data_IF_555714787649
#
_entry.id   IF_555714787649
#
_cell.length_a   1.000
_cell.length_b   1.000
_cell.length_c   1.000
_cell.angle_alpha   90.00
_cell.angle_beta   90.00
_cell.angle_gamma   90.00
#
_symmetry.space_group_name_H-M   'P 1'
#
loop_
_entity.id
_entity.type
_entity.pdbx_description
1 polymer ?
#
# COMPACT_ATOMS: atom_id res chain seq x y z
N UNK A 1 -0.58 15.83 15.47
CA UNK A 1 0.39 14.67 15.92
C UNK A 1 1.66 14.47 15.50
N UNK A 2 2.64 14.44 15.91
CA UNK A 2 3.92 14.02 15.17
C UNK A 2 3.62 12.52 14.25
N UNK A 3 4.11 12.82 13.38
CA UNK A 3 4.39 11.31 11.77
C UNK A 3 4.94 10.34 12.62
N UNK A 4 6.24 11.06 13.00
CA UNK A 4 7.57 9.83 13.72
C UNK A 4 7.03 9.14 14.45
N UNK A 5 6.47 9.57 15.41
CA UNK A 5 5.47 9.11 16.88
C UNK A 5 4.85 8.06 16.16
N UNK A 6 3.52 8.04 15.43
CA UNK A 6 2.63 7.40 14.74
C UNK A 6 3.33 6.24 13.75
N UNK A 7 4.61 6.32 12.78
CA UNK A 7 5.29 5.28 12.97
C UNK A 7 5.92 4.80 13.59
N UNK A 8 6.52 4.69 14.70
CA UNK A 8 7.06 4.49 16.25
C UNK A 8 6.15 3.55 16.13
N UNK A 9 5.01 3.62 16.59
CA UNK A 9 3.86 2.90 17.40
C UNK A 9 3.27 2.17 16.93
N UNK A 10 3.39 1.77 15.68
CA UNK A 10 2.99 0.66 14.41
C UNK A 10 4.02 -0.50 13.88
N UNK A 11 3.42 -1.20 14.07
CA UNK A 11 4.36 -3.13 13.71
C UNK A 11 5.67 -2.62 12.42
N UNK A 12 6.72 -2.61 12.55
CA UNK A 12 7.44 -2.84 11.36
C UNK A 12 7.92 -1.20 11.16
N UNK A 13 7.49 0.18 11.87
CA UNK A 13 8.26 1.17 12.27
C UNK A 13 9.05 1.64 13.16
N UNK A 14 9.73 0.63 14.05
CA UNK A 14 10.05 1.05 15.80
C UNK A 14 12.04 0.88 15.09
N UNK A 15 12.34 0.42 14.14
CA UNK A 15 13.43 0.20 13.72
C UNK A 15 13.92 1.71 13.15
N UNK A 16 12.68 2.03 12.57
CA UNK A 16 13.30 3.56 11.68
C UNK A 16 14.14 4.40 12.10
N UNK A 17 14.45 4.63 13.35
CA UNK A 17 15.68 5.75 14.42
C UNK A 17 16.98 4.67 13.46
N UNK A 18 17.23 3.88 13.54
CA UNK A 18 18.29 3.14 12.78
C UNK A 18 19.10 3.11 11.53
N UNK A 19 18.27 4.31 11.05
CA UNK A 19 18.67 4.69 10.26
C UNK A 19 19.68 5.71 9.59
N UNK A 20 21.29 5.41 9.40
CA UNK A 20 22.18 6.26 9.18
C UNK A 20 22.11 6.59 7.74
N UNK A 21 21.16 6.46 6.65
CA UNK A 21 21.34 7.33 5.59
C UNK A 21 22.17 6.77 4.36
N UNK A 22 22.82 5.39 4.39
CA UNK A 22 24.28 4.86 3.57
C UNK A 22 23.19 4.45 1.93
N UNK A 23 21.91 4.92 1.69
CA UNK A 23 21.37 4.88 0.26
C UNK A 23 21.47 3.44 -0.37
N UNK A 24 21.15 2.35 0.49
CA UNK A 24 21.21 0.86 0.42
C UNK A 24 20.02 0.63 -0.62
N UNK A 25 19.04 1.23 0.26
CA UNK A 25 17.42 1.25 -0.39
C UNK A 25 17.11 1.58 -1.24
N UNK A 26 18.08 2.87 -1.75
CA UNK A 26 17.57 3.67 -3.23
C UNK A 26 18.35 3.16 -4.21
N UNK A 27 19.48 2.45 -3.81
CA UNK A 27 20.01 1.74 -4.54
C UNK A 27 19.54 0.31 -5.26
N UNK A 28 18.64 -0.36 -4.24
CA UNK A 28 17.75 -1.57 -4.47
C UNK A 28 16.40 -1.76 -4.89
N UNK A 29 16.39 -0.05 -5.59
CA UNK A 29 14.59 0.18 -5.73
C UNK A 29 14.32 0.08 -7.12
N UNK A 30 13.67 -0.77 -7.85
CA UNK A 30 13.40 -1.01 -8.99
C UNK A 30 12.70 0.31 -9.53
N UNK A 31 12.14 0.60 -8.82
CA UNK A 31 11.34 2.29 -9.32
C UNK A 31 11.53 3.12 -9.48
N UNK A 32 13.07 3.34 -8.29
CA UNK A 32 14.09 4.45 -8.91
C UNK A 32 14.73 4.38 -10.44
N UNK A 33 15.24 3.05 -11.06
CA UNK A 33 15.44 2.79 -12.34
C UNK A 33 15.02 3.48 -12.96
N UNK A 34 13.26 3.55 -13.25
CA UNK A 34 12.72 4.42 -14.31
C UNK A 34 12.39 5.59 -13.73
N UNK A 35 11.95 6.37 -12.90
CA UNK A 35 12.21 7.44 -12.01
C UNK A 35 13.29 7.89 -10.94
N UNK A 36 14.07 8.94 -11.32
CA UNK A 36 14.95 8.77 -10.12
C UNK A 36 14.42 9.77 -9.32
N UNK A 37 13.61 10.26 -9.37
CA UNK A 37 12.48 11.21 -8.69
C UNK A 37 12.52 10.19 -8.03
N UNK A 38 12.20 8.90 -7.60
CA UNK A 38 11.71 8.17 -6.40
C UNK A 38 13.00 7.34 -5.69
N UNK A 39 12.75 7.87 -4.10
CA UNK A 39 14.20 7.62 -3.59
C UNK A 39 13.27 7.26 -2.02
N UNK A 40 13.27 5.81 -1.84
CA UNK A 40 13.10 5.62 -0.76
C UNK A 40 13.60 6.23 0.70
N UNK A 41 14.98 6.44 0.77
CA UNK A 41 15.88 6.99 1.59
C UNK A 41 15.55 8.37 1.67
N UNK A 42 15.01 9.23 1.09
CA UNK A 42 14.35 10.47 1.08
C UNK A 42 13.16 10.23 1.88
N UNK A 43 12.25 9.90 1.85
CA UNK A 43 11.35 9.52 2.33
C UNK A 43 11.49 9.69 3.83
N UNK A 44 12.24 8.03 3.93
CA UNK A 44 12.79 7.57 5.72
C UNK A 44 13.35 8.65 6.25
N UNK A 45 14.15 9.76 5.92
CA UNK A 45 14.23 11.12 6.07
C UNK A 45 13.73 12.03 6.08
N UNK A 46 12.81 12.15 5.63
CA UNK A 46 11.39 13.45 5.44
C UNK A 46 10.60 12.73 7.12
N UNK A 47 10.18 11.31 7.54
CA UNK A 47 9.34 11.22 8.62
C UNK A 47 10.73 11.46 9.47
N UNK A 48 12.05 11.03 9.43
CA UNK A 48 12.60 11.43 10.73
C UNK A 48 12.37 12.52 11.36
N UNK A 49 12.41 13.66 10.32
CA UNK A 49 12.19 15.05 10.53
C UNK A 49 10.90 15.90 10.11
N UNK A 50 9.98 14.56 10.75
CA UNK A 50 8.68 15.46 11.28
C UNK A 50 7.86 15.91 10.52
N UNK A 51 8.46 15.91 8.87
CA UNK A 51 7.48 16.26 7.64
C UNK A 51 6.16 15.86 6.82
N UNK A 52 5.67 15.73 7.98
CA UNK A 52 4.43 15.09 7.53
C UNK A 52 3.09 15.55 6.50
N UNK A 53 3.31 16.79 6.34
CA UNK A 53 2.82 17.43 4.97
C UNK A 53 3.67 16.65 3.45
N UNK A 54 4.77 17.11 3.30
CA UNK A 54 5.55 16.63 2.62
C UNK A 54 5.78 15.23 2.23
N UNK A 55 5.55 14.46 2.89
CA UNK A 55 5.66 12.67 2.78
C UNK A 55 4.10 12.59 2.33
N UNK A 56 2.59 12.96 3.30
CA UNK A 56 2.01 12.19 2.93
C UNK A 56 1.08 12.62 1.19
N UNK A 57 1.81 14.16 0.80
CA UNK A 57 1.08 14.73 -0.21
C UNK A 57 1.82 13.95 -1.03
N UNK A 58 2.89 13.27 -1.16
CA UNK A 58 4.12 13.07 -2.40
C UNK A 58 3.68 11.98 -2.51
N UNK A 59 3.07 11.60 -4.34
CA UNK A 59 3.06 10.29 -4.99
C UNK A 59 4.03 9.09 -4.54
N UNK A 60 5.43 9.52 -3.64
CA UNK A 60 6.33 8.28 -4.00
C UNK A 60 5.31 7.48 -3.23
N UNK A 61 4.89 7.34 -1.92
CA UNK A 61 4.62 6.71 -1.04
C UNK A 61 3.56 5.59 -1.66
N UNK A 62 2.47 6.00 -2.92
CA UNK A 62 2.31 5.27 -3.68
C UNK A 62 2.97 4.26 -5.03
N UNK A 63 4.06 4.93 -5.26
CA UNK A 63 4.67 4.26 -5.89
C UNK A 63 5.67 3.08 -5.81
N UNK A 64 5.78 2.32 -4.66
CA UNK A 64 6.15 2.00 -3.98
C UNK A 64 5.70 0.37 -4.16
N UNK A 65 6.20 -0.42 -5.10
CA UNK A 65 5.71 -1.59 -5.69
C UNK A 65 5.44 -3.02 -4.58
N UNK A 66 5.69 -2.41 -3.32
CA UNK A 66 6.04 -3.75 -1.98
C UNK A 66 6.90 -4.97 -2.01
N UNK A 67 8.00 -4.39 -2.91
CA UNK A 67 9.03 -6.00 -3.47
C UNK A 67 10.01 -6.21 -2.61
N UNK A 68 10.08 -5.45 -1.15
CA UNK A 68 10.89 -5.90 -0.37
C UNK A 68 12.10 -5.73 -0.33
N UNK A 69 12.82 -5.39 -1.52
CA UNK A 69 14.07 -5.51 -1.96
C UNK A 69 15.24 -4.59 -0.93
N UNK A 70 14.32 -3.44 -0.46
CA UNK A 70 15.38 -2.57 0.29
C UNK A 70 15.21 -2.56 1.55
N UNK A 71 14.59 -3.45 2.62
CA UNK A 71 14.41 -4.02 3.41
C UNK A 71 15.66 -4.89 3.58
N UNK A 72 15.02 -6.10 3.25
CA UNK A 72 15.89 -7.31 2.71
C UNK A 72 17.58 -6.95 2.71
N UNK A 73 18.00 -5.96 2.15
CA UNK A 73 19.18 -5.63 1.77
C UNK A 73 19.41 -3.99 3.18
N UNK A 74 18.68 -3.84 3.66
CA UNK A 74 19.21 -2.57 4.54
C UNK A 74 20.24 -3.04 6.31
N UNK A 75 21.14 -2.75 5.67
CA UNK A 75 22.32 -3.08 6.55
C UNK A 75 21.99 -2.73 8.46
N UNK A 76 20.72 -1.95 8.52
CA UNK A 76 20.61 -1.71 9.70
C UNK A 76 19.39 -2.58 10.34
N UNK A 77 18.20 -3.39 9.19
CA UNK A 77 17.44 -3.82 9.92
C UNK A 77 16.10 -2.83 9.27
N UNK A 78 15.89 -1.64 8.83
CA UNK A 78 15.12 -1.16 8.67
C UNK A 78 13.95 -1.36 8.18
N UNK A 79 12.88 -1.70 8.24
CA UNK A 79 11.56 -2.08 7.95
C UNK A 79 11.11 -1.45 7.01
N UNK A 80 11.87 -0.39 5.77
CA UNK A 80 11.22 0.20 4.91
C UNK A 80 10.05 -0.27 3.78
N UNK A 81 9.60 -1.34 3.55
CA UNK A 81 8.63 -1.72 3.03
C UNK A 81 7.56 -1.43 4.22
N UNK A 82 7.49 -2.05 5.37
CA UNK A 82 6.53 -1.82 6.49
C UNK A 82 5.96 -0.37 6.70
N UNK A 83 7.30 0.67 6.31
CA UNK A 83 7.02 1.56 6.86
C UNK A 83 6.32 2.60 5.86
N UNK A 84 6.75 2.14 4.10
CA UNK A 84 5.39 2.67 2.96
C UNK A 84 4.70 2.47 3.20
N UNK A 85 4.15 0.96 3.73
CA UNK A 85 2.85 0.96 3.83
C UNK A 85 1.73 0.89 5.32
N UNK A 86 2.74 1.89 6.08
CA UNK A 86 2.69 2.46 7.34
C UNK A 86 2.07 4.27 7.08
N UNK A 87 3.02 4.70 6.14
CA UNK A 87 2.58 5.66 5.32
C UNK A 87 1.31 5.81 4.51
N UNK A 88 1.07 4.84 3.73
CA UNK A 88 -0.13 4.70 2.44
C UNK A 88 -1.10 5.00 3.65
N UNK A 89 -1.20 3.87 4.84
CA UNK A 89 -2.40 3.32 5.81
C UNK A 89 -2.69 5.00 6.66
N UNK A 90 -1.72 5.72 6.71
CA UNK A 90 -2.05 7.27 7.64
C UNK A 90 -2.41 8.48 6.35
N UNK A 91 -1.93 8.19 5.19
CA UNK A 91 -2.46 8.97 4.29
C UNK A 91 -4.32 9.05 3.98
N UNK A 92 -4.45 7.57 4.29
CA UNK A 92 -5.94 6.87 3.60
C UNK A 92 -6.94 7.19 5.03
N UNK A 93 -6.26 7.32 6.05
CA UNK A 93 -7.07 7.95 7.54
C UNK A 93 -7.07 9.67 7.46
N UNK A 94 -6.33 10.38 6.65
CA UNK A 94 -6.86 11.66 6.14
C UNK A 94 -6.87 11.99 4.97
N UNK A 95 -7.85 10.84 4.90
CA UNK A 95 -8.15 11.36 3.08
C UNK A 95 -7.67 11.01 1.79
N UNK A 96 -6.50 11.23 2.12
CA UNK A 96 -5.33 11.22 0.98
C UNK A 96 -5.60 9.43 0.58
N UNK A 97 -6.10 9.59 -0.86
CA UNK A 97 -5.67 8.43 -1.26
C UNK A 97 -5.80 8.53 -2.55
N UNK A 98 -5.13 7.69 -3.12
CA UNK A 98 -5.75 7.49 -5.03
C UNK A 98 -6.67 6.59 -5.89
N UNK A 99 -7.40 7.70 -6.43
CA UNK A 99 -8.50 7.33 -7.03
C UNK A 99 -8.69 5.37 -7.74
N UNK A 100 -7.52 5.30 -8.25
CA UNK A 100 -7.96 3.86 -8.29
C UNK A 100 -7.80 3.15 -7.07
N UNK A 101 -7.33 3.23 -6.18
CA UNK A 101 -7.73 2.61 -5.18
C UNK A 101 -9.37 2.46 -4.60
N UNK A 102 -9.55 3.83 -4.45
CA UNK A 102 -11.20 3.76 -4.21
C UNK A 102 -11.88 3.02 -5.48
N UNK A 103 -11.83 2.98 -6.48
CA UNK A 103 -12.44 2.27 -7.32
C UNK A 103 -11.95 0.61 -7.06
N UNK A 104 -10.96 0.31 -7.07
CA UNK A 104 -10.51 -1.39 -6.24
C UNK A 104 -11.40 -1.69 -5.17
N UNK A 105 -11.38 -0.85 -4.18
CA UNK A 105 -11.89 -0.95 -2.87
C UNK A 105 -13.36 -1.06 -3.01
N UNK A 106 -14.21 -0.10 -4.39
CA UNK A 106 -15.32 -0.52 -4.55
C UNK A 106 -15.73 -2.12 -5.18
N UNK A 107 -15.35 -2.36 -6.34
CA UNK A 107 -15.48 -3.26 -6.86
C UNK A 107 -15.19 -4.22 -5.69
N UNK A 108 -14.50 -4.56 -4.91
CA UNK A 108 -14.22 -5.57 -3.86
C UNK A 108 -15.32 -5.93 -3.24
N UNK A 109 -15.89 -4.56 -2.33
CA UNK A 109 -17.03 -4.34 -1.57
C UNK A 109 -18.54 -4.53 -1.81
N UNK A 110 -18.62 -4.27 -3.55
CA UNK A 110 -19.60 -4.77 -4.29
C UNK A 110 -19.96 -6.24 -4.61
N UNK A 111 -18.60 -6.63 -5.17
CA UNK A 111 -18.48 -7.63 -6.12
C UNK A 111 -17.92 -9.13 -5.49
N UNK A 112 -17.04 -8.82 -4.02
CA UNK A 112 -15.89 -9.19 -3.46
C UNK A 112 -14.75 -10.00 -3.92
N UNK A 113 -14.68 -8.97 -5.28
CA UNK A 113 -13.26 -9.35 -6.51
C UNK A 113 -12.79 -8.11 -6.56
N UNK A 114 -11.37 -8.09 -7.22
CA UNK A 114 -10.90 -7.12 -8.02
C UNK A 114 -11.23 -7.01 -9.18
N UNK A 115 -11.72 -7.85 -9.81
CA UNK A 115 -12.06 -8.43 -11.35
C UNK A 115 -13.46 -8.80 -11.34
N UNK A 116 -14.35 -8.36 -12.32
CA UNK A 116 -15.68 -8.26 -12.64
C UNK A 116 -15.71 -9.93 -12.98
N UNK A 117 -16.64 -10.71 -13.00
CA UNK A 117 -17.07 -11.84 -13.18
C UNK A 117 -18.18 -11.83 -14.23
N UNK A 118 -18.16 -11.68 -15.76
CA UNK A 118 -19.16 -11.47 -17.15
C UNK A 118 -19.61 -13.28 -16.71
N UNK A 119 -20.46 -13.63 -17.95
CA UNK A 119 -21.00 -14.44 -18.45
C UNK A 119 -19.89 -15.18 -19.27
N UNK A 120 -19.30 -14.37 -19.77
CA UNK A 120 -18.09 -14.53 -21.24
C UNK A 120 -17.51 -14.95 -19.95
N UNK A 121 -16.88 -15.27 -18.76
CA UNK A 121 -16.08 -15.82 -18.32
C UNK A 121 -16.21 -17.22 -17.72
N UNK A 122 -18.04 -17.38 -17.54
CA UNK A 122 -18.31 -18.62 -16.98
C UNK A 122 -18.26 -19.12 -17.87
N UNK A 123 -18.76 -18.67 -19.37
CA UNK A 123 -18.40 -19.83 -20.50
C UNK A 123 -17.57 -20.61 -20.90
N UNK A 124 -16.46 -19.61 -20.58
CA UNK A 124 -14.86 -19.82 -21.04
C UNK A 124 -14.62 -21.11 -20.27
N UNK A 125 -15.30 -21.18 -19.16
CA UNK A 125 -14.67 -21.83 -17.88
C UNK A 125 -15.45 -23.16 -17.99
N UNK A 126 -16.81 -23.35 -18.41
CA UNK A 126 -17.47 -24.59 -18.57
C UNK A 126 -17.48 -25.15 -20.04
N UNK A 127 -16.12 -24.34 -20.80
CA UNK A 127 -15.48 -24.85 -22.14
C UNK A 127 -14.52 -25.96 -21.61
N UNK A 128 -14.44 -25.77 -20.57
CA UNK A 128 -12.70 -26.27 -20.13
C UNK A 128 -13.33 -26.98 -18.72
N UNK A 129 -14.34 -27.75 -18.79
CA UNK A 129 -14.95 -28.72 -17.63
C UNK A 129 -14.74 -27.87 -16.54
N UNK A 130 -14.74 -26.68 -16.14
CA UNK A 130 -14.80 -25.68 -14.96
C UNK A 130 -15.84 -25.45 -14.11
N UNK A 131 -16.14 -25.11 -12.68
CA UNK A 131 -16.91 -24.95 -12.72
C UNK A 131 -17.39 -22.95 -12.23
N UNK A 132 -18.82 -22.74 -12.62
CA UNK A 132 -18.62 -21.57 -12.44
C UNK A 132 -18.68 -20.96 -11.35
N UNK A 133 -18.28 -19.59 -11.62
CA UNK A 133 -18.04 -18.59 -10.05
C UNK A 133 -19.13 -17.98 -9.77
N UNK A 134 -19.62 -17.29 -8.52
CA UNK A 134 -20.50 -16.42 -8.59
C UNK A 134 -19.77 -15.14 -8.16
N UNK A 135 -20.72 -14.30 -8.98
CA UNK A 135 -20.49 -13.17 -9.30
C UNK A 135 -19.92 -11.82 -7.80
N UNK A 136 -21.19 -12.24 -7.16
CA UNK A 136 -21.32 -11.37 -5.76
C UNK A 136 -21.22 -12.26 -4.44
N UNK A 137 -20.40 -11.54 -3.53
CA UNK A 137 -20.13 -12.30 -2.22
C UNK A 137 -20.53 -11.64 -1.23
N UNK A 138 -22.07 -11.23 -0.50
CA UNK A 138 -22.14 -10.31 0.65
C UNK A 138 -21.68 -10.50 1.88
N UNK A 139 -20.94 -11.13 2.17
CA UNK A 139 -19.96 -11.26 3.30
C UNK A 139 -19.48 -10.39 3.43
N UNK A 140 -18.62 -9.90 1.76
CA UNK A 140 -17.33 -8.99 2.03
C UNK A 140 -17.97 -7.71 2.38
N UNK A 141 -18.97 -7.37 2.00
CA UNK A 141 -19.87 -6.19 2.29
C UNK A 141 -20.15 -6.23 4.05
N UNK A 142 -20.15 -6.74 4.69
CA UNK A 142 -20.20 -7.06 6.09
C UNK A 142 -18.94 -7.01 6.93
N UNK A 143 -17.80 -7.73 6.29
CA UNK A 143 -16.50 -7.21 6.44
C UNK A 143 -16.23 -6.10 6.66
N UNK A 144 -16.61 -5.33 5.67
CA UNK A 144 -15.70 -4.00 5.61
C UNK A 144 -16.71 -2.97 6.48
N UNK A 145 -17.88 -3.55 6.60
CA UNK A 145 -18.61 -2.24 7.61
C UNK A 145 -18.41 -3.04 9.05
N UNK A 146 -17.52 -3.65 9.15
CA UNK A 146 -17.08 -4.02 10.77
C UNK A 146 -16.16 -3.66 10.57
N UNK A 147 -15.63 -3.52 10.07
CA UNK A 147 -13.79 -2.90 10.00
C UNK A 147 -13.50 -1.28 9.64
N UNK A 148 -14.73 -0.99 9.27
CA UNK A 148 -14.87 0.67 8.69
C UNK A 148 -14.26 0.98 7.32
N UNK A 149 -14.51 0.09 6.94
CA UNK A 149 -13.88 0.62 5.42
C UNK A 149 -15.19 1.21 4.25
N UNK A 150 -15.47 2.36 4.10
CA UNK A 150 -16.71 2.50 4.01
C UNK A 150 -16.29 2.93 2.28
N UNK A 151 -17.16 2.91 1.58
CA UNK A 151 -16.87 2.61 0.27
C UNK A 151 -17.67 4.08 -0.50
N UNK A 152 -18.55 4.40 0.01
CA UNK A 152 -19.42 5.89 -0.28
C UNK A 152 -18.59 7.29 0.09
N UNK A 153 -17.88 7.39 0.67
CA UNK A 153 -17.05 8.43 1.44
C UNK A 153 -15.40 8.69 0.87
#
# INVERSE_FOLDING_TARGET
MSLLKEVLSRPGGEEIRRCFACSTCSGSCPVREIDGRFNPRRIIRMVLLDLKEEVLKSDFIWYCTTCNSCQERCPQGVRIYNIMNILKNIAVKEGIIHPTFKAQVDLVGRMGRLYEVEDFDNKKRTKVDLPEVKKVFPEVRRLFDLTGVRIDE
#
